data_IF_971834730940
#
_entry.id   IF_971834730940
#
_cell.length_a   1.000
_cell.length_b   1.000
_cell.length_c   1.000
_cell.angle_alpha   90.00
_cell.angle_beta   90.00
_cell.angle_gamma   90.00
#
_symmetry.space_group_name_H-M   'P 1'
#
loop_
_entity.id
_entity.type
_entity.pdbx_description
1 polymer ?
#
# COMPACT_ATOMS: atom_id res chain seq x y z
N UNK A 1 -1.96 5.42 24.86
CA UNK A 1 -1.42 4.90 23.77
C UNK A 1 -1.56 5.40 22.32
N UNK A 2 -0.69 6.03 22.33
CA UNK A 2 -0.77 6.09 20.12
C UNK A 2 -0.94 5.10 19.43
N UNK A 3 -2.05 5.06 18.48
CA UNK A 3 -2.36 4.45 17.68
C UNK A 3 -1.59 4.72 16.62
N UNK A 4 -0.06 4.26 16.39
CA UNK A 4 0.72 4.97 14.88
C UNK A 4 0.37 4.00 13.90
N UNK A 5 -0.35 3.25 13.39
CA UNK A 5 -1.23 2.50 12.70
C UNK A 5 -1.54 3.96 10.91
N UNK A 6 -1.24 3.03 10.05
CA UNK A 6 -1.15 4.30 8.77
C UNK A 6 -2.57 4.23 8.52
N UNK A 7 -3.10 3.20 8.93
CA UNK A 7 -5.07 3.47 8.61
C UNK A 7 -5.74 4.42 9.61
N UNK A 8 -5.55 4.99 10.66
CA UNK A 8 -5.57 5.36 11.50
C UNK A 8 -5.59 7.08 11.27
N UNK A 9 -7.30 6.98 10.95
CA UNK A 9 -7.43 8.60 11.33
C UNK A 9 -8.59 9.15 12.24
N UNK A 10 -8.37 10.26 13.36
CA UNK A 10 -9.18 10.37 13.91
C UNK A 10 -9.73 9.13 14.84
N UNK A 11 -9.22 8.37 15.29
CA UNK A 11 -9.14 7.03 15.76
C UNK A 11 -10.51 6.46 15.25
N UNK A 12 -10.30 6.33 13.95
CA UNK A 12 -11.30 5.67 13.36
C UNK A 12 -10.21 4.86 11.95
N UNK A 13 -10.33 3.33 11.90
CA UNK A 13 -9.51 2.76 10.72
C UNK A 13 -10.40 3.53 9.38
N UNK A 14 -9.46 3.76 8.38
CA UNK A 14 -10.24 4.71 6.96
C UNK A 14 -9.97 3.03 5.67
N UNK A 15 -9.17 2.17 6.28
CA UNK A 15 -9.34 1.02 5.07
C UNK A 15 -10.83 -0.38 5.52
N UNK A 16 -10.62 -0.46 7.13
CA UNK A 16 -11.84 -1.15 7.40
C UNK A 16 -13.14 -0.55 7.60
N UNK A 17 -14.35 -1.17 6.93
CA UNK A 17 -15.82 -0.56 7.26
C UNK A 17 -15.90 -0.57 8.66
N UNK A 18 -15.60 -1.38 9.76
CA UNK A 18 -15.67 -1.54 11.17
C UNK A 18 -15.00 -0.25 11.61
N UNK A 19 -15.40 0.85 11.79
CA UNK A 19 -14.69 2.45 12.36
C UNK A 19 -13.47 1.67 13.80
N UNK A 20 -13.94 0.50 14.16
CA UNK A 20 -13.34 0.43 15.47
C UNK A 20 -11.83 -0.37 15.55
N UNK A 21 -10.66 0.26 15.61
CA UNK A 21 -9.39 -0.02 15.58
C UNK A 21 -9.29 -0.81 17.00
N UNK A 22 -9.67 -2.03 17.09
CA UNK A 22 -9.46 -2.77 18.47
C UNK A 22 -7.69 -2.66 18.50
N UNK A 23 -7.35 -2.27 19.20
CA UNK A 23 -6.09 -1.83 19.40
C UNK A 23 -5.00 -2.23 18.82
N UNK A 24 -3.58 -1.83 18.69
CA UNK A 24 -2.47 -2.64 17.99
C UNK A 24 -2.17 -3.64 18.22
N UNK A 25 -2.25 -4.43 19.17
CA UNK A 25 -1.92 -5.55 19.38
C UNK A 25 -3.02 -6.57 19.24
N UNK A 26 -4.44 -6.14 19.36
CA UNK A 26 -5.08 -6.84 18.60
C UNK A 26 -5.94 -7.18 17.01
N UNK A 27 -5.16 -5.97 16.28
CA UNK A 27 -5.76 -5.67 14.88
C UNK A 27 -5.01 -6.57 13.90
N UNK A 28 -5.55 -7.87 13.10
CA UNK A 28 -4.95 -8.65 12.88
C UNK A 28 -4.05 -7.64 11.33
N UNK A 29 -4.95 -6.60 10.89
CA UNK A 29 -4.53 -5.47 10.00
C UNK A 29 -3.60 -4.42 10.29
N UNK A 30 -2.98 -4.18 11.62
CA UNK A 30 -2.49 -3.04 12.13
C UNK A 30 -0.69 -3.09 11.23
N UNK A 31 -0.79 -2.11 10.82
CA UNK A 31 0.96 -1.66 9.81
C UNK A 31 1.19 -0.54 9.98
N UNK A 32 2.70 0.04 10.50
CA UNK A 32 2.88 1.88 10.41
C UNK A 32 3.16 2.09 9.30
N UNK A 33 3.58 2.93 8.74
CA UNK A 33 3.33 4.15 7.82
C UNK A 33 4.69 3.49 7.11
N UNK A 34 5.83 3.05 7.61
CA UNK A 34 6.88 2.38 8.08
C UNK A 34 6.51 1.02 7.11
N UNK A 35 6.29 -0.04 7.30
CA UNK A 35 5.69 -1.49 7.18
C UNK A 35 4.63 -1.17 6.21
N UNK A 36 3.78 0.31 5.66
CA UNK A 36 3.20 0.15 4.58
C UNK A 36 4.19 0.52 3.74
N UNK A 37 5.28 0.97 3.62
CA UNK A 37 6.30 1.85 2.64
C UNK A 37 7.43 0.67 2.46
N UNK A 38 7.72 -0.05 3.65
CA UNK A 38 8.22 -1.22 2.90
C UNK A 38 7.53 -2.21 1.97
N UNK A 39 6.22 -2.52 2.22
CA UNK A 39 5.53 -3.39 1.62
C UNK A 39 5.30 -3.32 0.65
N UNK A 40 5.10 -2.04 -0.29
CA UNK A 40 5.15 -1.12 -1.75
C UNK A 40 6.17 -1.68 -2.34
N UNK A 41 7.24 -1.07 -1.62
CA UNK A 41 8.52 -1.07 -2.19
C UNK A 41 8.64 -2.74 -2.49
N UNK A 42 8.83 -3.30 -1.97
CA UNK A 42 8.50 -4.97 -2.33
C UNK A 42 8.14 -5.05 -3.12
N UNK A 43 6.61 -5.18 -3.42
CA UNK A 43 5.51 -5.20 -4.26
C UNK A 43 6.25 -4.37 -5.83
N UNK A 44 6.73 -3.07 -5.51
CA UNK A 44 7.15 -2.79 -7.08
C UNK A 44 8.42 -3.23 -7.44
N UNK A 45 9.51 -3.50 -6.75
CA UNK A 45 10.42 -4.46 -6.90
C UNK A 45 10.58 -5.85 -7.60
N UNK A 46 9.45 -6.07 -7.40
CA UNK A 46 8.76 -7.49 -7.86
C UNK A 46 7.78 -6.93 -9.42
N UNK A 47 7.25 -6.23 -9.70
CA UNK A 47 6.46 -5.69 -11.10
C UNK A 47 7.43 -5.55 -11.83
N UNK A 48 8.77 -4.64 -11.12
CA UNK A 48 9.44 -4.06 -11.80
C UNK A 48 10.60 -5.28 -12.94
N UNK A 49 10.83 -6.77 -12.24
CA UNK A 49 11.41 -7.81 -12.76
C UNK A 49 10.67 -8.63 -13.59
N UNK A 50 9.31 -8.12 -13.70
CA UNK A 50 9.08 -8.64 -14.64
C UNK A 50 8.92 -8.76 -16.39
N UNK A 51 8.84 -9.44 -17.31
CA UNK A 51 8.91 -9.38 -18.87
C UNK A 51 8.11 -7.77 -19.03
N UNK A 52 8.12 -7.24 -20.25
CA UNK A 52 7.76 -6.14 -20.29
C UNK A 52 6.35 -5.90 -21.00
N UNK A 53 6.02 -7.03 -21.58
CA UNK A 53 4.83 -7.00 -22.10
C UNK A 53 3.98 -7.58 -20.38
N UNK A 54 4.44 -7.99 -19.32
CA UNK A 54 3.50 -8.46 -18.13
C UNK A 54 3.48 -6.97 -17.68
N UNK A 55 4.62 -6.34 -17.81
CA UNK A 55 4.35 -4.87 -17.18
C UNK A 55 3.40 -4.17 -17.59
N UNK A 56 3.13 -3.83 -19.01
CA UNK A 56 2.09 -3.83 -20.11
C UNK A 56 0.82 -3.91 -19.37
N UNK A 57 0.43 -4.67 -19.41
CA UNK A 57 -0.54 -5.48 -18.64
C UNK A 57 -1.37 -5.28 -17.83
N UNK A 58 -0.47 -4.98 -16.76
CA UNK A 58 -0.40 -4.69 -15.26
C UNK A 58 -0.69 -3.32 -15.35
N UNK A 59 0.26 -2.20 -16.22
CA UNK A 59 0.05 -1.09 -16.22
C UNK A 59 -1.35 -0.30 -16.75
N UNK A 60 -1.94 -1.08 -17.72
CA UNK A 60 -3.10 -0.65 -18.12
C UNK A 60 -4.01 -0.79 -17.61
N UNK A 61 -4.33 -2.39 -16.86
CA UNK A 61 -5.23 -2.49 -16.17
C UNK A 61 -5.68 -2.07 -14.74
N UNK A 62 -4.64 -1.80 -14.04
CA UNK A 62 -4.49 -1.32 -12.64
C UNK A 62 -4.35 0.27 -12.31
N UNK A 63 -3.54 1.12 -13.61
CA UNK A 63 -2.25 1.97 -13.25
C UNK A 63 -2.57 3.54 -14.25
N UNK A 64 -3.67 2.91 -15.38
CA UNK A 64 -3.65 3.84 -16.61
C UNK A 64 -3.15 4.10 -17.34
N UNK A 65 -1.99 3.15 -18.03
CA UNK A 65 -1.03 3.07 -18.41
C UNK A 65 0.42 3.15 -18.08
N UNK A 66 0.39 3.97 -16.27
CA UNK A 66 1.44 3.89 -15.92
C UNK A 66 2.70 3.42 -14.89
N UNK A 67 3.24 3.39 -14.71
CA UNK A 67 4.37 2.23 -14.13
C UNK A 67 5.29 2.88 -13.14
N UNK A 68 4.38 3.01 -12.03
CA UNK A 68 4.97 3.31 -10.66
C UNK A 68 5.89 2.65 -9.93
N UNK A 69 6.08 1.75 -10.44
CA UNK A 69 7.69 1.00 -10.19
C UNK A 69 8.61 1.49 -10.48
N UNK A 70 8.53 1.85 -11.83
CA UNK A 70 9.97 2.48 -13.00
C UNK A 70 9.85 3.55 -12.24
N UNK A 71 9.03 4.82 -11.52
CA UNK A 71 9.40 6.04 -11.37
C UNK A 71 9.87 5.94 -9.99
N UNK A 72 10.87 5.09 -9.62
CA UNK A 72 11.60 5.28 -7.89
C UNK A 72 10.60 4.94 -6.90
N UNK A 73 9.34 4.45 -7.26
CA UNK A 73 8.18 3.68 -6.47
C UNK A 73 7.49 4.75 -5.76
N UNK A 74 7.98 6.34 -5.68
CA UNK A 74 6.74 7.02 -5.51
C UNK A 74 4.85 6.87 -5.40
N UNK A 75 4.80 6.91 -4.37
CA UNK A 75 3.18 6.52 -4.36
C UNK A 75 2.23 6.91 -5.71
N UNK A 76 1.51 5.64 -5.76
CA UNK A 76 0.40 6.43 -7.03
C UNK A 76 -0.69 6.22 -5.89
N UNK A 77 -0.97 7.92 -5.56
CA UNK A 77 -1.60 8.43 -5.14
C UNK A 77 -2.64 8.53 -5.85
N UNK A 78 -3.79 7.67 -6.14
CA UNK A 78 -4.87 7.95 -6.97
C UNK A 78 -5.99 9.07 -6.32
#
# INVERSE_FOLDING_TARGET
>A
MDNHCFANTNNKCQILKVGKCTGYSTCPFYKTEEDRKSSIKKSFRRLASLDELKQNIIADLYYNGKFPWKEGGVSYDS
#
